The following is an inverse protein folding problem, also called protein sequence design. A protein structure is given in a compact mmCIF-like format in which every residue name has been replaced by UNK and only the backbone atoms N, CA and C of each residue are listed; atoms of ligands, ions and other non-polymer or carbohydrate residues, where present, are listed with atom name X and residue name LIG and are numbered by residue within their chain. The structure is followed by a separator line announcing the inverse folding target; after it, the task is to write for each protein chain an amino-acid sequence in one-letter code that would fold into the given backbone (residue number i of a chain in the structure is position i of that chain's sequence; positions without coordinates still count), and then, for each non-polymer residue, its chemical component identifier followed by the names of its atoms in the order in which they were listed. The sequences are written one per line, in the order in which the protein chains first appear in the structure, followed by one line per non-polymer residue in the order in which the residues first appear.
data_IF_402247380491
#
_entry.id   IF_402247380491
#
_cell.length_a   1.000
_cell.length_b   1.000
_cell.length_c   1.000
_cell.angle_alpha   90.00
_cell.angle_beta   90.00
_cell.angle_gamma   90.00
#
_symmetry.space_group_name_H-M   'P 1'
#
loop_
_entity.id
_entity.type
_entity.pdbx_description
1 polymer ?
#
# COMPACT_ATOMS: atom_id res chain seq x y z
N UNK A 1 -35.05 -11.41 28.75
CA UNK A 1 -34.71 -11.91 28.01
C UNK A 1 -34.16 -11.13 26.64
N UNK A 2 -32.29 -11.13 26.60
CA UNK A 2 -31.97 -10.04 25.64
C UNK A 2 -32.11 -11.28 24.36
N UNK A 3 -32.96 -10.69 23.47
CA UNK A 3 -33.29 -11.11 22.17
C UNK A 3 -31.55 -11.34 21.30
N UNK A 4 -30.99 -12.56 21.26
CA UNK A 4 -29.40 -12.60 20.67
C UNK A 4 -29.77 -11.82 18.97
N UNK A 5 -29.40 -10.99 18.69
CA UNK A 5 -29.25 -10.94 17.03
C UNK A 5 -28.30 -11.53 16.57
N UNK A 6 -29.14 -12.41 15.59
CA UNK A 6 -28.38 -13.02 14.99
C UNK A 6 -27.48 -12.28 13.99
N UNK A 7 -26.10 -12.31 14.09
CA UNK A 7 -25.64 -11.32 13.36
C UNK A 7 -25.26 -11.81 12.18
N UNK A 8 -25.89 -12.08 11.16
CA UNK A 8 -25.69 -12.66 10.00
C UNK A 8 -24.17 -12.20 9.08
N UNK A 9 -23.15 -12.40 8.94
CA UNK A 9 -22.18 -12.81 8.43
C UNK A 9 -22.41 -11.52 7.18
N UNK A 10 -21.66 -10.76 6.87
CA UNK A 10 -22.26 -10.02 5.72
C UNK A 10 -20.51 -10.01 5.08
N UNK A 11 -20.66 -11.07 3.86
CA UNK A 11 -19.45 -10.99 3.30
C UNK A 11 -19.27 -10.13 1.99
N UNK A 12 -19.60 -9.36 1.71
CA UNK A 12 -18.96 -8.08 0.90
C UNK A 12 -18.14 -7.28 2.25
N UNK A 13 -18.50 -7.32 3.78
CA UNK A 13 -17.56 -6.68 4.37
C UNK A 13 -16.06 -7.48 4.80
N UNK A 14 -16.14 -8.48 4.46
CA UNK A 14 -15.22 -9.32 4.81
C UNK A 14 -14.18 -9.03 3.27
N UNK A 15 -14.66 -9.41 2.09
CA UNK A 15 -14.07 -8.70 1.01
C UNK A 15 -13.42 -8.06 0.64
N UNK A 16 -14.20 -6.99 1.20
CA UNK A 16 -13.34 -5.23 1.57
C UNK A 16 -12.55 -5.32 2.59
N UNK A 17 -12.29 -5.93 3.36
CA UNK A 17 -11.24 -6.15 4.91
C UNK A 17 -10.06 -6.60 4.07
N UNK A 18 -10.29 -7.67 3.69
CA UNK A 18 -8.98 -8.02 2.80
C UNK A 18 -8.70 -7.85 1.69
N UNK A 19 -9.40 -7.14 1.03
CA UNK A 19 -9.09 -6.07 -0.27
C UNK A 19 -8.14 -4.76 0.44
N UNK A 20 -8.71 -4.25 1.63
CA UNK A 20 -7.93 -3.35 2.12
C UNK A 20 -6.87 -3.59 2.45
N UNK A 21 -6.57 -4.78 3.47
CA UNK A 21 -5.36 -5.87 4.15
C UNK A 21 -4.26 -6.01 2.42
N UNK A 22 -4.58 -6.22 1.75
CA UNK A 22 -4.16 -6.42 0.26
C UNK A 22 -4.02 -5.13 -0.32
N UNK A 23 -4.29 -4.31 -0.31
CA UNK A 23 -4.26 -2.58 -0.94
C UNK A 23 -3.07 -2.22 0.33
N UNK A 24 -2.94 -1.99 1.67
CA UNK A 24 -2.09 -1.34 2.53
C UNK A 24 -0.80 -1.94 2.47
N UNK A 25 -0.92 -3.84 2.13
CA UNK A 25 0.53 -4.76 2.75
C UNK A 25 1.02 -4.31 0.90
N UNK A 26 0.57 -4.10 -0.03
CA UNK A 26 1.09 -4.36 -1.41
C UNK A 26 1.21 -2.79 -2.55
N UNK A 27 0.94 -1.62 -1.34
CA UNK A 27 0.64 -0.23 -2.19
C UNK A 27 1.90 0.28 -1.51
N UNK A 28 2.23 1.23 -2.22
CA UNK A 28 3.62 2.21 -1.82
C UNK A 28 3.22 3.54 -1.81
N UNK A 29 4.06 4.88 -1.68
CA UNK A 29 4.08 6.05 -2.04
C UNK A 29 5.57 6.35 -1.96
N UNK A 30 6.15 6.85 -3.17
CA UNK A 30 7.40 6.80 -2.97
C UNK A 30 7.45 9.04 -2.67
N UNK A 31 8.63 9.22 -2.24
CA UNK A 31 8.64 10.52 -2.24
C UNK A 31 10.25 11.18 -3.04
N UNK A 32 9.97 11.83 -4.63
CA UNK A 32 11.54 11.95 -4.75
C UNK A 32 11.89 13.33 -4.07
N UNK A 33 12.75 13.24 -3.29
CA UNK A 33 13.25 14.91 -2.52
C UNK A 33 13.74 15.54 -3.30
N UNK A 34 14.07 15.49 -4.86
CA UNK A 34 14.80 16.27 -5.51
C UNK A 34 13.40 17.09 -6.24
N UNK A 35 12.60 16.64 -6.75
CA UNK A 35 11.55 17.24 -7.32
C UNK A 35 10.01 17.70 -6.19
N UNK A 36 10.35 17.12 -5.12
CA UNK A 36 9.62 16.92 -4.17
C UNK A 36 7.88 16.59 -4.60
N UNK A 37 8.03 15.10 -5.95
CA UNK A 37 7.06 14.57 -6.38
C UNK A 37 7.01 13.37 -5.23
N UNK A 38 5.53 13.02 -5.27
CA UNK A 38 4.84 11.72 -5.44
C UNK A 38 4.66 10.82 -6.32
N UNK A 39 4.78 9.69 -5.84
CA UNK A 39 4.59 8.74 -6.77
C UNK A 39 4.16 7.50 -6.04
N UNK A 40 2.51 6.67 -6.80
CA UNK A 40 2.07 5.43 -6.20
C UNK A 40 2.57 4.61 -6.80
N UNK A 41 2.76 3.13 -6.27
CA UNK A 41 3.70 2.16 -6.86
C UNK A 41 3.30 0.90 -6.33
N UNK A 42 3.53 -0.22 -7.01
CA UNK A 42 2.99 -1.42 -6.51
C UNK A 42 4.76 -1.97 -5.81
N UNK A 43 4.10 -2.47 -4.37
CA UNK A 43 5.46 -2.94 -3.82
C UNK A 43 5.34 -4.71 -4.79
N UNK A 44 6.97 -5.17 -4.66
CA UNK A 44 7.09 -6.50 -5.00
C UNK A 44 6.75 -7.57 -4.26
N UNK A 45 7.01 -6.84 -2.58
CA UNK A 45 6.49 -8.01 -1.65
C UNK A 45 5.66 -7.35 -0.32
N UNK A 46 5.02 -8.06 0.18
CA UNK A 46 4.13 -7.08 1.18
C UNK A 46 4.75 -6.60 2.49
N UNK A 47 4.59 -5.29 2.57
CA UNK A 47 5.11 -4.55 3.80
C UNK A 47 4.02 -3.44 4.53
N UNK A 48 4.25 -3.49 5.70
CA UNK A 48 3.53 -1.94 6.49
C UNK A 48 4.20 -0.83 6.19
N UNK A 49 5.10 -1.04 5.51
CA UNK A 49 5.82 0.53 4.98
C UNK A 49 4.81 1.20 4.15
N UNK A 50 4.07 1.69 4.78
CA UNK A 50 3.90 3.01 3.32
C UNK A 50 4.58 3.69 2.63
N UNK A 51 5.28 4.64 2.98
CA UNK A 51 5.77 5.83 2.59
C UNK A 51 7.30 4.87 2.39
N UNK A 52 7.99 5.62 1.45
CA UNK A 52 9.18 5.31 1.06
C UNK A 52 9.73 6.80 0.72
N UNK A 53 10.43 7.86 1.28
CA UNK A 53 11.57 8.89 1.08
C UNK A 53 12.83 8.51 0.60
N UNK A 54 13.03 8.98 -0.60
CA UNK A 54 14.53 9.39 -1.07
C UNK A 54 15.20 9.97 -0.04
N UNK A 55 16.25 9.70 0.95
CA UNK A 55 17.45 10.45 1.60
C UNK A 55 17.97 11.50 0.96
N UNK A 56 17.92 13.04 1.09
CA UNK A 56 18.63 14.16 0.24
C UNK A 56 20.12 13.72 0.21
N UNK A 57 20.44 14.48 -0.66
CA UNK A 57 21.99 14.54 -1.61
C UNK A 57 22.77 12.78 -0.75
N UNK A 58 22.39 11.97 -1.11
CA UNK A 58 22.99 10.77 -1.17
C UNK A 58 23.98 10.20 -1.64
N UNK A 59 24.16 10.61 -3.23
CA UNK A 59 25.04 9.95 -3.83
C UNK A 59 26.56 10.77 -3.49
N UNK A 60 26.72 11.56 -3.07
CA UNK A 60 27.96 11.96 -2.25
C UNK A 60 28.06 11.88 -0.58
N UNK A 61 27.64 10.01 0.04
CA UNK A 61 27.50 9.45 1.39
C UNK A 61 28.98 8.84 1.69
N UNK A 62 29.51 9.73 3.03
CA UNK A 62 30.67 9.66 3.10
C UNK A 62 30.70 8.41 4.01
N UNK A 63 31.90 7.26 4.36
CA UNK A 63 31.71 5.47 5.09
C UNK A 63 31.70 6.11 6.49
N UNK A 64 31.46 7.21 7.10
CA UNK A 64 30.89 7.64 8.61
C UNK A 64 29.24 7.84 8.61
N UNK A 65 28.54 7.86 7.61
CA UNK A 65 27.42 7.98 7.49
C UNK A 65 26.15 7.45 8.81
N UNK A 66 25.36 8.19 9.31
CA UNK A 66 24.51 7.96 10.15
C UNK A 66 23.64 6.10 9.78
N UNK A 67 23.59 5.03 10.13
CA UNK A 67 23.62 3.80 10.00
C UNK A 67 22.03 3.64 9.44
N UNK A 68 20.93 4.03 10.34
CA UNK A 68 19.68 4.27 10.14
C UNK A 68 19.53 5.31 8.88
N UNK A 69 20.16 6.15 8.14
CA UNK A 69 20.05 6.68 7.22
C UNK A 69 20.60 6.22 5.98
N UNK A 70 21.98 5.29 5.88
CA UNK A 70 22.13 3.88 5.44
C UNK A 70 20.64 3.06 5.03
N UNK A 71 20.05 2.32 6.40
CA UNK A 71 19.35 1.53 5.87
C UNK A 71 17.89 1.94 5.50
N UNK A 72 17.19 3.26 5.58
CA UNK A 72 16.59 4.12 4.54
C UNK A 72 16.62 4.22 3.18
N UNK A 73 17.82 4.45 2.85
CA UNK A 73 18.51 4.07 1.28
C UNK A 73 18.46 2.86 1.05
N UNK A 74 18.77 2.16 1.21
CA UNK A 74 19.03 0.42 0.80
C UNK A 74 17.53 0.01 0.64
N UNK A 75 16.08 0.38 1.82
CA UNK A 75 14.70 -0.06 1.88
C UNK A 75 14.49 0.96 0.34
N UNK A 76 14.31 2.11 0.46
CA UNK A 76 14.37 3.08 -0.94
C UNK A 76 14.83 2.24 -2.33
N UNK A 77 16.27 2.06 -2.16
CA UNK A 77 16.85 1.42 -3.27
C UNK A 77 15.83 0.26 -3.81
N UNK A 78 15.84 -0.56 -2.69
CA UNK A 78 14.92 -1.87 -2.90
C UNK A 78 13.80 -1.73 -3.19
N UNK A 79 12.79 -1.27 -3.25
CA UNK A 79 11.61 -0.76 -3.14
C UNK A 79 11.24 0.10 -4.16
N UNK A 80 11.94 0.96 -4.64
CA UNK A 80 11.51 2.08 -5.25
C UNK A 80 12.43 2.13 -6.48
N UNK A 81 13.64 1.86 -6.66
CA UNK A 81 14.82 2.05 -7.37
C UNK A 81 14.83 1.03 -8.83
N UNK A 82 15.21 -0.15 -7.74
CA UNK A 82 15.06 -1.74 -8.49
C UNK A 82 14.28 -1.71 -9.17
N UNK A 83 14.17 -2.27 -10.51
CA UNK A 83 13.05 -2.63 -11.48
C UNK A 83 12.72 -4.19 -10.73
N UNK A 84 11.29 -4.65 -10.17
CA UNK A 84 11.25 -5.67 -9.99
C UNK A 84 10.10 -5.68 -11.11
N UNK A 85 9.44 -7.30 -10.88
CA UNK A 85 8.39 -7.55 -12.20
C UNK A 85 6.79 -6.94 -11.79
N UNK A 86 6.85 -6.43 -10.45
CA UNK A 86 5.87 -5.62 -9.92
C UNK A 86 5.88 -4.09 -10.88
N UNK A 87 6.75 -3.92 -11.42
CA UNK A 87 6.56 -2.65 -12.35
C UNK A 87 6.37 -2.75 -13.29
N UNK A 88 6.54 -3.64 -14.14
CA UNK A 88 5.73 -4.01 -15.44
C UNK A 88 4.21 -3.38 -15.75
N UNK A 89 3.57 -2.90 -16.37
CA UNK A 89 2.61 -1.93 -17.07
C UNK A 89 1.17 -2.61 -15.94
N UNK A 90 1.73 -4.14 -16.46
CA UNK A 90 0.01 -4.54 -16.26
C UNK A 90 -0.14 -4.58 -14.96
N UNK A 91 0.75 -4.91 -14.28
CA UNK A 91 0.67 -4.94 -12.17
C UNK A 91 0.44 -3.51 -12.03
N UNK A 92 0.68 -2.40 -12.38
CA UNK A 92 0.47 -1.46 -12.49
C UNK A 92 -1.60 -1.31 -12.71
N UNK A 93 -1.58 -1.71 -13.72
CA UNK A 93 -3.01 -2.00 -14.30
C UNK A 93 -3.79 -2.52 -13.46
N UNK A 94 -3.42 -3.52 -12.41
CA UNK A 94 -4.20 -4.50 -11.62
C UNK A 94 -4.24 -3.55 -10.20
N UNK A 95 -3.24 -3.15 -9.75
CA UNK A 95 -2.75 -2.10 -8.79
C UNK A 95 -4.04 -0.88 -8.74
N UNK A 96 -3.87 -0.36 -9.75
CA UNK A 96 -5.37 0.78 -10.14
C UNK A 96 -6.59 -0.18 -10.08
N UNK A 97 -7.10 -1.34 -10.53
CA UNK A 97 -8.10 -1.82 -10.78
C UNK A 97 -8.55 -2.05 -8.85
N UNK A 98 -7.50 -2.82 -8.26
CA UNK A 98 -7.87 -3.01 -7.04
C UNK A 98 -8.14 -1.71 -6.20
N UNK A 99 -7.38 -0.64 -6.10
CA UNK A 99 -7.78 0.47 -5.50
C UNK A 99 -9.15 1.07 -5.75
N UNK A 100 -9.74 0.96 -6.70
CA UNK A 100 -11.05 0.65 -7.14
C UNK A 100 -12.21 0.10 -7.34
N UNK A 101 -11.76 -1.17 -7.47
CA UNK A 101 -13.02 -2.19 -6.52
C UNK A 101 -13.26 -2.34 -5.33
N UNK A 102 -12.42 -1.82 -4.59
CA UNK A 102 -12.24 -1.95 -2.73
C UNK A 102 -13.55 -0.96 -2.09
N UNK A 103 -13.37 0.26 -2.64
CA UNK A 103 -14.37 1.04 -2.00
C UNK A 103 -15.98 0.91 -2.83
N UNK A 104 -15.92 -0.40 -3.43
CA UNK A 104 -16.87 -0.69 -4.42
C UNK A 104 -17.80 -1.61 -3.43
N UNK A 105 -16.56 -2.52 -3.07
CA UNK A 105 -17.44 -3.51 -2.25
C UNK A 105 -17.71 -2.92 -0.97
N UNK A 106 -16.48 -1.87 -0.23
CA UNK A 106 -16.87 -1.32 0.90
C UNK A 106 -18.70 -0.80 1.45
N UNK A 107 -18.70 -0.14 0.14
CA UNK A 107 -19.75 0.68 -0.09
C UNK A 107 -21.19 -0.22 -0.23
N UNK A 108 -20.96 -1.35 -0.92
CA UNK A 108 -22.21 -2.40 -1.35
C UNK A 108 -22.44 -3.01 0.61
N UNK A 109 -21.37 -3.70 0.86
CA UNK A 109 -20.82 -4.28 2.38
C UNK A 109 -21.82 -3.34 3.41
N UNK A 110 -21.52 -1.84 3.59
CA UNK A 110 -22.14 -0.81 4.21
C UNK A 110 -23.66 -0.97 4.03
N UNK A 111 -23.98 -0.58 2.47
CA UNK A 111 -25.48 -0.56 2.38
C UNK A 111 -26.25 -1.63 2.82
N UNK A 112 -25.50 -2.74 2.52
CA UNK A 112 -26.51 -4.27 3.03
C UNK A 112 -26.42 -4.36 4.26
N UNK A 113 -25.34 -3.71 5.24
CA UNK A 113 -25.59 -3.78 6.50
C UNK A 113 -26.87 -3.24 7.01
N UNK A 114 -26.78 -1.49 6.86
CA UNK A 114 -27.84 -1.36 7.12
C UNK A 114 -29.24 -1.21 6.62
N UNK A 115 -29.68 -1.86 5.75
CA UNK A 115 -30.66 -1.77 5.04
C UNK A 115 -31.54 -3.38 5.82
N UNK A 116 -30.56 -3.74 6.53
CA UNK A 116 -31.00 -5.04 7.24
C UNK A 116 -31.59 -4.85 8.68
#
# INVERSE_FOLDING_TARGET
MLKKKDTKINLYLIISLVLLLILWLMMGVSQDDEFNEYSVFVKYRPTTQLYFKSPLGMDDMPPDFPEKLRTKKAIYDDFVLTKHWSDHEMINIIGGILILITPVFLLVGIYKQIKK
#
